data_IF_542096773790
#
_entry.id   IF_542096773790
#
_cell.length_a   1.000
_cell.length_b   1.000
_cell.length_c   1.000
_cell.angle_alpha   90.00
_cell.angle_beta   90.00
_cell.angle_gamma   90.00
#
_symmetry.space_group_name_H-M   'P 1'
#
loop_
_entity.id
_entity.type
_entity.pdbx_description
1 polymer ?
#
# COMPACT_ATOMS: atom_id res chain seq x y z
N UNK A 1 -33.15 -11.13 38.06
CA UNK A 1 -31.82 -10.68 38.02
C UNK A 1 -31.62 -8.79 38.58
N UNK A 2 -30.49 -8.38 38.71
CA UNK A 2 -30.37 -7.08 39.21
C UNK A 2 -29.67 -6.22 37.89
N UNK A 3 -30.25 -5.00 37.86
CA UNK A 3 -30.10 -3.88 36.94
C UNK A 3 -28.03 -4.13 36.23
N UNK A 4 -27.22 -4.76 36.89
CA UNK A 4 -25.89 -4.57 36.69
C UNK A 4 -25.72 -5.90 36.00
N UNK A 5 -26.70 -7.04 36.58
CA UNK A 5 -26.56 -8.52 35.79
C UNK A 5 -27.23 -8.12 34.30
N UNK A 6 -28.14 -7.31 34.00
CA UNK A 6 -28.47 -7.08 32.64
C UNK A 6 -27.28 -6.38 32.03
N UNK A 7 -26.67 -5.25 32.32
CA UNK A 7 -25.97 -4.60 32.11
C UNK A 7 -24.76 -5.40 31.46
N UNK A 8 -24.13 -6.56 32.31
CA UNK A 8 -23.13 -7.18 31.84
C UNK A 8 -23.55 -8.61 30.84
N UNK A 9 -24.78 -8.66 30.97
CA UNK A 9 -25.50 -9.51 29.86
C UNK A 9 -25.07 -8.88 28.31
N UNK A 10 -26.25 -8.36 28.12
CA UNK A 10 -26.30 -6.96 27.53
C UNK A 10 -24.64 -6.97 26.29
N UNK A 11 -23.67 -6.35 27.44
CA UNK A 11 -22.31 -6.20 27.22
C UNK A 11 -21.30 -7.32 26.37
N UNK A 12 -21.58 -8.31 27.00
CA UNK A 12 -20.87 -10.34 26.67
C UNK A 12 -21.63 -10.26 25.35
N UNK A 13 -23.14 -9.84 25.26
CA UNK A 13 -23.86 -10.27 24.33
C UNK A 13 -23.20 -10.00 23.00
N UNK A 14 -23.38 -8.15 23.07
CA UNK A 14 -22.55 -7.31 22.32
C UNK A 14 -20.99 -7.80 21.46
N UNK A 15 -20.39 -8.20 22.44
CA UNK A 15 -19.03 -8.83 22.02
C UNK A 15 -19.32 -9.60 20.98
N UNK A 16 -19.71 -10.92 21.52
CA UNK A 16 -19.93 -12.31 20.66
C UNK A 16 -20.42 -11.31 19.01
N UNK A 17 -21.32 -11.04 19.26
CA UNK A 17 -21.93 -10.20 17.59
C UNK A 17 -21.11 -9.81 17.15
N UNK A 18 -20.32 -8.95 17.98
CA UNK A 18 -18.96 -7.87 17.23
C UNK A 18 -17.81 -9.34 16.84
N UNK A 19 -17.55 -10.54 17.38
CA UNK A 19 -16.73 -11.48 17.12
C UNK A 19 -17.37 -11.74 15.64
N UNK A 20 -18.82 -11.92 15.66
CA UNK A 20 -19.36 -12.97 14.64
C UNK A 20 -19.53 -11.91 13.30
N UNK A 21 -19.05 -10.70 13.21
CA UNK A 21 -19.40 -9.62 12.29
C UNK A 21 -17.80 -9.77 11.80
N UNK A 22 -16.79 -9.83 12.59
CA UNK A 22 -15.14 -9.80 12.60
C UNK A 22 -15.21 -11.13 11.52
N UNK A 23 -15.65 -12.18 11.72
CA UNK A 23 -15.69 -13.48 11.08
C UNK A 23 -15.80 -13.81 9.99
N UNK A 24 -17.01 -12.79 9.58
CA UNK A 24 -17.82 -12.69 8.15
C UNK A 24 -16.76 -11.43 7.50
N UNK A 25 -16.03 -10.26 8.27
CA UNK A 25 -15.27 -9.52 7.35
C UNK A 25 -13.40 -10.53 6.90
N UNK A 26 -13.44 -11.06 7.75
CA UNK A 26 -12.14 -11.61 7.65
C UNK A 26 -12.59 -12.98 7.21
N UNK A 27 -13.33 -13.78 6.51
CA UNK A 27 -14.14 -14.79 5.66
C UNK A 27 -14.21 -14.38 4.56
N UNK A 28 -14.74 -12.70 4.24
CA UNK A 28 -14.70 -12.63 2.88
C UNK A 28 -13.32 -11.51 2.24
N UNK A 29 -12.14 -11.51 3.11
CA UNK A 29 -10.72 -11.12 2.89
C UNK A 29 -9.54 -11.90 2.79
N UNK A 30 -9.80 -12.93 3.48
CA UNK A 30 -9.27 -14.40 3.39
C UNK A 30 -8.43 -14.45 2.15
N UNK A 31 -8.29 -14.21 1.26
CA UNK A 31 -7.46 -14.28 0.09
C UNK A 31 -6.23 -13.56 -0.25
N UNK A 32 -6.23 -12.86 0.34
CA UNK A 32 -4.79 -12.19 0.91
C UNK A 32 -3.80 -12.86 1.55
N UNK A 33 -4.23 -13.57 2.62
CA UNK A 33 -3.42 -14.58 3.55
C UNK A 33 -4.35 -15.29 4.73
N UNK A 34 -4.71 -16.40 3.84
CA UNK A 34 -5.83 -17.49 4.27
C UNK A 34 -4.81 -18.25 5.56
N UNK A 35 -3.71 -18.44 5.66
CA UNK A 35 -2.85 -19.08 7.30
C UNK A 35 -3.78 -17.80 8.54
N UNK A 36 -3.06 -16.68 8.18
CA UNK A 36 -3.58 -15.07 9.36
C UNK A 36 -5.16 -15.28 9.16
N UNK A 37 -5.53 -15.16 8.43
CA UNK A 37 -7.27 -14.89 8.21
C UNK A 37 -7.98 -16.05 9.40
N UNK A 38 -7.93 -17.37 8.49
CA UNK A 38 -7.96 -18.32 9.58
C UNK A 38 -7.82 -18.53 11.03
N UNK A 39 -6.55 -18.13 11.06
CA UNK A 39 -6.41 -18.06 12.89
C UNK A 39 -6.94 -16.75 13.65
N UNK A 40 -7.45 -15.76 12.55
CA UNK A 40 -8.23 -14.53 13.38
C UNK A 40 -9.35 -15.35 13.15
N UNK A 41 -10.08 -16.14 12.91
CA UNK A 41 -11.42 -16.44 12.54
C UNK A 41 -11.45 -17.31 13.57
N UNK A 42 -10.61 -18.41 13.50
CA UNK A 42 -10.66 -18.93 15.15
C UNK A 42 -10.71 -18.27 16.48
N UNK A 43 -9.78 -16.94 16.33
CA UNK A 43 -9.22 -16.03 17.29
C UNK A 43 -10.82 -15.12 17.96
N UNK A 44 -11.56 -15.25 16.97
CA UNK A 44 -12.84 -14.47 17.06
C UNK A 44 -13.79 -15.26 17.60
N UNK A 45 -14.31 -16.73 16.74
CA UNK A 45 -15.33 -17.61 17.10
C UNK A 45 -14.73 -17.87 18.87
N UNK A 46 -13.36 -18.15 19.17
CA UNK A 46 -13.06 -18.35 20.59
C UNK A 46 -13.50 -17.47 21.67
N UNK A 47 -13.47 -16.11 21.04
CA UNK A 47 -13.90 -14.95 22.05
C UNK A 47 -15.44 -15.12 22.23
N UNK A 48 -16.02 -14.84 20.85
CA UNK A 48 -17.47 -14.95 21.00
C UNK A 48 -17.97 -16.16 21.44
N UNK A 49 -17.18 -17.16 21.64
CA UNK A 49 -17.73 -18.32 22.80
C UNK A 49 -17.46 -17.72 24.87
N UNK A 50 -16.03 -17.88 24.13
CA UNK A 50 -16.52 -17.19 25.69
C UNK A 50 -17.27 -16.10 26.15
N UNK A 51 -17.39 -14.90 25.42
CA UNK A 51 -18.45 -13.62 25.74
C UNK A 51 -19.72 -14.21 25.98
N UNK A 52 -20.36 -15.37 25.49
CA UNK A 52 -21.73 -16.07 25.25
C UNK A 52 -21.54 -17.02 26.75
N UNK A 53 -21.10 -17.50 27.01
CA UNK A 53 -20.11 -18.53 27.86
C UNK A 53 -20.82 -17.60 29.11
N UNK A 54 -19.66 -15.98 29.62
CA UNK A 54 -20.00 -15.56 30.54
C UNK A 54 -21.17 -14.62 30.57
N UNK A 55 -21.79 -14.28 29.53
CA UNK A 55 -23.04 -13.92 29.61
C UNK A 55 -24.03 -14.96 30.17
N UNK A 56 -23.88 -15.97 30.15
CA UNK A 56 -24.83 -17.05 31.14
C UNK A 56 -24.76 -17.34 32.16
N UNK A 57 -23.64 -17.34 32.08
CA UNK A 57 -22.63 -17.25 33.87
C UNK A 57 -23.47 -16.31 34.42
N UNK A 58 -23.33 -14.75 34.09
CA UNK A 58 -24.08 -13.78 34.78
C UNK A 58 -25.44 -13.83 35.13
N UNK A 59 -26.19 -14.63 33.80
CA UNK A 59 -27.54 -14.86 33.59
C UNK A 59 -27.98 -15.58 34.84
N UNK A 60 -27.06 -16.76 34.91
CA UNK A 60 -27.68 -17.93 35.43
C UNK A 60 -27.36 -17.52 37.09
N UNK A 61 -26.31 -16.77 37.65
CA UNK A 61 -25.76 -16.17 38.36
C UNK A 61 -26.71 -16.40 39.83
N UNK A 62 -26.81 -17.28 41.19
CA UNK A 62 -27.87 -17.17 42.33
C UNK A 62 -29.55 -18.00 41.59
N UNK A 63 -29.35 -18.69 40.82
CA UNK A 63 -30.60 -19.83 39.90
C UNK A 63 -30.12 -20.78 40.54
N UNK A 64 -30.61 -21.41 41.03
CA UNK A 64 -30.95 -22.53 42.65
C UNK A 64 -31.77 -23.81 41.85
N UNK A 65 -31.63 -23.38 40.48
CA UNK A 65 -33.27 -24.52 39.27
C UNK A 65 -31.43 -25.42 39.01
N UNK A 66 -32.05 -26.58 39.04
CA UNK A 66 -31.41 -27.59 38.37
C UNK A 66 -30.27 -27.31 37.20
N UNK A 67 -31.54 -26.44 36.31
CA UNK A 67 -30.71 -25.32 34.56
C UNK A 67 -29.51 -24.97 35.38
N UNK A 68 -29.85 -23.59 36.00
CA UNK A 68 -28.67 -22.94 36.78
C UNK A 68 -27.53 -23.33 37.34
N UNK A 69 -27.98 -24.50 37.82
CA UNK A 69 -27.17 -25.09 38.41
C UNK A 69 -26.26 -26.02 37.13
N UNK A 70 -26.57 -26.56 36.69
CA UNK A 70 -25.36 -27.07 35.68
C UNK A 70 -25.06 -25.83 34.63
N UNK A 71 -25.53 -24.64 34.07
CA UNK A 71 -25.39 -23.96 33.36
C UNK A 71 -24.21 -23.30 34.04
N UNK A 72 -24.21 -23.07 35.30
CA UNK A 72 -23.06 -21.94 35.55
C UNK A 72 -21.29 -22.55 35.79
N UNK A 73 -21.91 -24.30 36.28
CA UNK A 73 -20.49 -24.77 36.62
C UNK A 73 -20.02 -25.12 35.13
N UNK A 74 -20.70 -25.15 33.63
CA UNK A 74 -20.24 -25.62 32.23
C UNK A 74 -19.86 -23.95 31.57
N UNK A 75 -20.32 -23.51 31.95
CA UNK A 75 -20.20 -21.64 31.44
C UNK A 75 -19.19 -21.28 31.83
N UNK A 76 -18.29 -21.17 33.12
CA UNK A 76 -17.53 -20.63 34.25
C UNK A 76 -16.42 -21.71 33.70
N UNK A 77 -16.07 -22.91 33.30
CA UNK A 77 -15.61 -23.83 32.85
C UNK A 77 -14.99 -23.01 31.37
N UNK A 78 -15.83 -23.30 30.30
CA UNK A 78 -15.29 -23.11 29.13
C UNK A 78 -15.05 -21.59 29.16
N UNK A 79 -15.18 -20.54 29.84
CA UNK A 79 -14.77 -19.26 29.81
C UNK A 79 -13.16 -18.93 29.89
N UNK A 80 -12.89 -20.08 31.35
CA UNK A 80 -11.08 -20.27 31.55
C UNK A 80 -10.66 -21.25 30.33
N UNK A 81 -11.43 -22.30 29.78
CA UNK A 81 -10.71 -22.79 28.73
C UNK A 81 -10.51 -22.06 27.59
N UNK A 82 -11.30 -21.47 27.04
CA UNK A 82 -11.19 -20.48 26.10
C UNK A 82 -9.72 -19.24 26.18
N UNK A 83 -10.04 -19.09 27.44
CA UNK A 83 -8.58 -18.31 27.64
C UNK A 83 -7.39 -18.66 27.02
N UNK A 84 -7.21 -19.98 27.56
CA UNK A 84 -6.09 -20.64 27.05
C UNK A 84 -6.20 -21.03 25.36
N UNK A 85 -7.12 -21.00 24.85
CA UNK A 85 -7.33 -21.16 23.27
C UNK A 85 -6.92 -20.06 22.25
N UNK A 86 -7.49 -19.26 23.49
CA UNK A 86 -7.05 -17.55 22.77
C UNK A 86 -5.61 -17.21 22.50
N UNK A 87 -4.69 -17.68 23.84
CA UNK A 87 -3.44 -17.17 23.24
C UNK A 87 -2.73 -18.66 22.89
N UNK A 88 -3.27 -19.26 22.20
CA UNK A 88 -2.79 -20.47 21.48
C UNK A 88 -2.86 -19.85 20.00
N UNK A 89 -4.15 -19.01 19.79
CA UNK A 89 -4.73 -18.86 18.54
C UNK A 89 -3.79 -17.48 17.81
N UNK A 90 -3.82 -16.84 18.84
CA UNK A 90 -2.55 -15.76 18.79
C UNK A 90 -0.99 -15.97 18.30
N UNK A 91 -0.47 -17.29 19.01
CA UNK A 91 0.37 -18.12 18.81
C UNK A 91 0.67 -18.15 17.30
N UNK A 92 -0.70 -19.04 16.98
CA UNK A 92 -0.59 -19.15 15.53
C UNK A 92 -0.36 -17.97 14.37
N UNK A 93 -1.52 -17.33 14.80
CA UNK A 93 -1.61 -15.97 14.05
C UNK A 93 -0.46 -15.12 14.07
N UNK A 94 0.32 -14.82 15.15
CA UNK A 94 1.70 -14.21 15.29
C UNK A 94 2.38 -14.83 13.98
N UNK A 95 2.68 -16.37 14.87
CA UNK A 95 3.47 -16.77 13.20
C UNK A 95 3.39 -16.89 11.91
N UNK A 96 1.98 -16.96 11.52
CA UNK A 96 1.36 -16.74 10.46
C UNK A 96 1.99 -15.47 9.53
N UNK A 97 1.64 -14.43 10.27
CA UNK A 97 2.67 -12.85 9.98
C UNK A 97 3.95 -12.82 9.92
N UNK A 98 4.32 -13.49 10.86
CA UNK A 98 6.09 -13.53 10.81
C UNK A 98 6.29 -14.45 9.73
N UNK A 99 6.11 -15.54 9.39
CA UNK A 99 6.33 -16.46 8.45
C UNK A 99 6.62 -15.95 6.76
N UNK A 100 4.90 -14.97 6.94
CA UNK A 100 4.57 -14.27 5.21
C UNK A 100 5.63 -12.80 5.09
N UNK A 101 6.07 -12.30 6.51
CA UNK A 101 6.94 -11.56 6.44
C UNK A 101 8.87 -11.92 6.03
N UNK A 102 8.82 -12.89 5.88
CA UNK A 102 10.27 -13.90 5.33
C UNK A 102 11.14 -13.97 6.86
N UNK A 103 10.32 -13.60 7.86
CA UNK A 103 11.11 -13.62 9.20
C UNK A 103 11.35 -15.18 9.52
N UNK A 104 12.84 -15.94 9.62
CA UNK A 104 12.90 -16.87 10.40
C UNK A 104 13.25 -16.85 12.33
N UNK A 105 12.16 -17.49 12.22
CA UNK A 105 11.54 -18.10 13.66
C UNK A 105 12.25 -19.33 14.24
N UNK A 106 12.86 -19.27 15.22
CA UNK A 106 12.61 -21.03 15.98
C UNK A 106 11.67 -21.75 16.21
N UNK A 107 11.19 -23.15 16.34
CA UNK A 107 10.08 -24.02 16.72
C UNK A 107 9.73 -23.64 18.51
N UNK A 108 10.90 -23.29 19.22
CA UNK A 108 10.64 -23.39 20.84
C UNK A 108 10.00 -22.18 21.20
N UNK A 109 9.50 -21.59 20.97
CA UNK A 109 8.75 -20.68 21.30
C UNK A 109 7.39 -20.83 21.42
N UNK A 110 7.01 -21.12 20.33
CA UNK A 110 5.63 -22.28 20.15
C UNK A 110 5.48 -23.23 20.69
N UNK A 111 6.37 -23.77 20.55
CA UNK A 111 6.13 -25.12 21.25
C UNK A 111 6.02 -24.87 22.76
N UNK A 112 6.74 -23.88 23.30
CA UNK A 112 6.61 -23.37 25.03
C UNK A 112 5.27 -23.03 25.15
N UNK A 113 4.49 -22.06 24.10
CA UNK A 113 3.70 -21.33 24.17
C UNK A 113 2.61 -23.05 24.49
N UNK A 114 2.25 -23.61 23.48
CA UNK A 114 1.38 -24.87 23.43
C UNK A 114 1.55 -25.85 24.46
N UNK A 115 2.50 -26.65 25.05
CA UNK A 115 2.93 -26.97 26.16
C UNK A 115 2.27 -26.33 27.71
N UNK A 116 2.21 -24.76 27.74
CA UNK A 116 1.61 -24.11 28.76
C UNK A 116 0.30 -23.88 29.17
N UNK A 117 -0.05 -23.46 27.45
CA UNK A 117 -1.21 -23.86 27.56
C UNK A 117 -2.27 -25.02 27.75
N UNK A 118 -1.26 -26.24 27.47
CA UNK A 118 -2.05 -27.76 27.61
C UNK A 118 -1.86 -27.86 29.05
N UNK A 119 -0.70 -27.33 29.55
CA UNK A 119 -0.66 -27.36 31.27
C UNK A 119 -1.69 -26.81 32.34
N UNK A 120 -1.84 -25.41 31.44
CA UNK A 120 -3.12 -24.57 32.46
C UNK A 120 -4.27 -25.63 31.75
N UNK A 121 -4.61 -25.87 30.86
CA UNK A 121 -6.11 -26.34 30.64
C UNK A 121 -6.08 -27.90 31.45
N UNK A 122 -5.26 -28.74 31.39
CA UNK A 122 -5.51 -30.09 32.00
C UNK A 122 -5.69 -29.90 34.07
N UNK A 123 -5.03 -28.61 34.17
CA UNK A 123 -4.89 -28.17 35.69
C UNK A 123 -6.08 -27.28 35.94
N UNK A 124 -7.11 -26.85 35.16
CA UNK A 124 -8.50 -26.87 34.78
C UNK A 124 -9.54 -27.62 35.02
N UNK A 125 -9.00 -28.81 34.30
CA UNK A 125 -9.78 -30.12 34.26
C UNK A 125 -9.81 -30.61 35.63
N UNK A 126 -8.62 -30.74 36.40
CA UNK A 126 -8.55 -31.45 37.30
C UNK A 126 -8.90 -30.70 38.70
N UNK A 127 -8.97 -28.83 38.17
CA UNK A 127 -9.71 -28.61 39.56
C UNK A 127 -11.06 -28.75 39.50
N UNK A 128 -11.92 -28.88 38.13
CA UNK A 128 -13.09 -29.58 38.40
C UNK A 128 -13.55 -30.78 39.44
N UNK A 129 -12.66 -31.27 39.63
CA UNK A 129 -12.63 -32.66 40.34
C UNK A 129 -12.23 -32.52 41.37
N UNK A 130 -10.98 -31.87 41.80
CA UNK A 130 -10.34 -31.43 43.77
C UNK A 130 -10.50 -30.12 44.07
N UNK A 131 -11.64 -29.33 42.70
CA UNK A 131 -12.23 -27.87 43.46
C UNK A 131 -11.68 -26.97 44.09
N UNK A 132 -9.75 -26.51 43.42
CA UNK A 132 -9.03 -25.89 43.98
C UNK A 132 -8.84 -24.55 43.37
N UNK A 133 -9.40 -24.10 42.26
CA UNK A 133 -9.47 -22.82 41.52
C UNK A 133 -10.56 -22.01 42.07
N UNK A 134 -11.52 -22.31 41.70
CA UNK A 134 -13.14 -21.73 42.25
C UNK A 134 -14.44 -22.80 42.33
N UNK A 135 -15.26 -22.37 43.31
CA UNK A 135 -16.35 -22.98 43.72
C UNK A 135 -17.69 -22.69 43.79
N UNK A 136 -18.82 -22.76 44.05
CA UNK A 136 -20.04 -22.52 44.05
C UNK A 136 -20.59 -22.81 45.18
N UNK A 137 -21.13 -21.49 46.00
CA UNK A 137 -22.24 -21.33 47.51
C UNK A 137 -23.49 -22.48 47.03
N UNK A 138 -23.88 -22.67 48.19
CA UNK A 138 -25.31 -23.02 48.14
C UNK A 138 -26.96 -22.64 47.27
N UNK A 139 -26.39 -20.99 47.00
CA UNK A 139 -26.61 -20.62 46.73
C UNK A 139 -26.22 -19.89 44.96
N UNK A 140 -25.63 -21.44 44.84
CA UNK A 140 -25.50 -21.24 43.37
C UNK A 140 -24.85 -20.26 42.84
N UNK A 141 -23.92 -19.01 43.56
CA UNK A 141 -22.96 -17.88 43.16
C UNK A 141 -21.46 -18.42 43.45
N UNK A 142 -20.73 -18.24 42.05
CA UNK A 142 -19.57 -18.12 42.01
C UNK A 142 -18.26 -17.76 42.84
N UNK A 143 -17.39 -18.04 43.44
CA UNK A 143 -16.29 -17.49 44.45
C UNK A 143 -14.56 -18.20 43.77
N UNK A 144 -14.01 -17.30 43.88
CA UNK A 144 -12.17 -17.46 44.17
C UNK A 144 -11.95 -18.32 45.19
N UNK A 145 -11.02 -19.24 44.91
CA UNK A 145 -10.13 -19.70 46.24
C UNK A 145 -9.36 -19.12 46.35
N UNK A 146 -9.06 -18.56 47.32
CA UNK A 146 -7.64 -17.45 47.62
C UNK A 146 -6.27 -17.70 47.40
N UNK A 147 -6.14 -18.98 48.11
CA UNK A 147 -5.14 -20.08 48.19
C UNK A 147 -4.05 -20.36 46.82
N UNK A 148 -5.01 -20.09 45.77
CA UNK A 148 -4.39 -21.82 44.62
C UNK A 148 -5.20 -20.83 43.75
N UNK A 149 -6.31 -19.67 43.44
CA UNK A 149 -6.32 -19.02 41.97
C UNK A 149 -5.70 -17.96 41.42
N UNK A 150 -4.47 -17.92 42.06
CA UNK A 150 -3.22 -17.41 41.70
C UNK A 150 -2.63 -18.08 40.78
N UNK A 151 -2.51 -19.69 40.83
CA UNK A 151 -1.48 -20.45 40.19
C UNK A 151 -2.37 -20.12 38.23
N UNK A 152 -3.55 -19.83 38.68
CA UNK A 152 -4.68 -19.94 37.10
C UNK A 152 -4.16 -18.62 36.66
N UNK A 153 -4.05 -17.24 37.42
CA UNK A 153 -3.11 -16.48 36.41
C UNK A 153 -1.94 -16.69 36.07
N UNK A 154 -1.40 -16.83 36.76
CA UNK A 154 -0.06 -17.05 36.38
C UNK A 154 0.13 -18.18 34.99
N UNK A 155 -0.24 -19.05 35.22
CA UNK A 155 -0.26 -19.95 33.93
C UNK A 155 -1.18 -19.39 32.72
N UNK A 156 -1.88 -18.23 32.64
CA UNK A 156 -2.73 -17.30 31.84
C UNK A 156 -2.03 -16.43 31.24
N UNK A 157 -0.54 -16.02 32.10
CA UNK A 157 0.17 -14.96 31.87
C UNK A 157 1.72 -15.48 31.33
N UNK A 158 1.87 -16.87 31.65
CA UNK A 158 3.36 -16.85 31.43
C UNK A 158 3.23 -17.06 29.84
N UNK A 159 2.58 -17.75 29.27
CA UNK A 159 2.56 -18.52 28.09
C UNK A 159 2.46 -16.77 26.90
N UNK A 160 2.44 -15.88 27.15
CA UNK A 160 2.50 -14.44 26.60
C UNK A 160 3.94 -13.51 26.45
N UNK A 161 4.57 -14.38 27.94
CA UNK A 161 6.11 -13.97 27.81
C UNK A 161 6.64 -14.40 26.40
N UNK A 162 6.58 -15.38 25.48
CA UNK A 162 7.08 -15.85 24.62
C UNK A 162 7.29 -15.41 23.29
N UNK A 163 5.93 -14.77 23.41
CA UNK A 163 5.01 -13.93 22.56
C UNK A 163 5.32 -12.63 22.48
N UNK A 164 5.28 -11.91 22.98
CA UNK A 164 6.22 -10.62 23.65
C UNK A 164 7.57 -10.71 23.51
N UNK A 165 8.42 -11.65 23.75
CA UNK A 165 10.08 -11.70 23.08
C UNK A 165 9.91 -11.83 21.19
N UNK A 166 9.08 -12.26 21.00
CA UNK A 166 8.66 -12.57 19.21
C UNK A 166 8.65 -11.18 18.77
N UNK A 167 7.21 -10.52 19.37
CA UNK A 167 7.29 -9.10 18.95
C UNK A 167 8.37 -8.13 18.67
N UNK A 168 8.73 -7.80 20.16
CA UNK A 168 9.79 -7.20 20.23
C UNK A 168 10.52 -7.70 18.94
N UNK A 169 11.32 -8.04 19.65
CA UNK A 169 12.58 -9.11 18.34
C UNK A 169 12.58 -8.69 16.96
N UNK A 170 11.17 -8.58 16.74
CA UNK A 170 10.60 -8.56 14.97
C UNK A 170 9.94 -7.68 14.79
N UNK A 171 9.90 -6.19 15.63
CA UNK A 171 9.29 -5.03 15.78
C UNK A 171 9.69 -4.28 14.28
N UNK A 172 10.57 -4.67 13.37
CA UNK A 172 10.78 -3.70 11.76
C UNK A 172 9.96 -5.28 10.94
N UNK A 173 9.77 -5.95 11.05
CA UNK A 173 8.94 -7.03 10.53
C UNK A 173 7.21 -6.42 10.50
N UNK A 174 6.75 -5.60 11.36
CA UNK A 174 5.90 -5.44 11.26
C UNK A 174 5.00 -3.82 10.72
N UNK A 175 4.25 -3.66 10.20
CA UNK A 175 3.10 -1.98 9.66
C UNK A 175 2.97 -1.79 11.02
N UNK A 176 3.16 -0.24 11.35
CA UNK A 176 2.89 0.24 13.01
C UNK A 176 1.82 0.04 13.37
N UNK A 177 0.39 -0.14 12.38
CA UNK A 177 -0.73 -0.42 13.31
C UNK A 177 -0.91 -1.80 13.96
N UNK A 178 -0.38 -2.84 12.93
CA UNK A 178 -0.35 -3.98 13.54
C UNK A 178 1.13 -4.37 14.75
N UNK A 179 1.59 -3.93 14.30
CA UNK A 179 2.80 -3.94 16.24
C UNK A 179 1.76 -3.32 17.04
N UNK A 180 1.23 -1.97 16.76
CA UNK A 180 0.41 -1.84 18.01
C UNK A 180 -0.87 -2.51 18.43
N UNK A 181 -1.46 -3.51 17.32
CA UNK A 181 -2.40 -4.34 17.79
C UNK A 181 -2.13 -5.41 18.72
N UNK A 182 -0.21 -5.63 18.71
CA UNK A 182 0.04 -6.78 19.26
C UNK A 182 -0.04 -5.98 20.69
N UNK A 183 0.87 -5.33 20.97
CA UNK A 183 1.05 -4.71 21.87
C UNK A 183 0.23 -4.69 23.06
N UNK A 184 -1.02 -3.95 22.11
CA UNK A 184 -2.50 -3.43 22.86
C UNK A 184 -3.21 -4.87 23.59
N UNK A 185 -2.91 -6.01 22.67
CA UNK A 185 -3.53 -7.62 23.43
C UNK A 185 -2.49 -8.04 23.75
N UNK A 186 -1.51 -7.39 24.32
CA UNK A 186 -0.99 -7.88 25.93
C UNK A 186 -0.74 -6.55 27.33
N UNK A 187 -0.81 -5.40 26.88
CA UNK A 187 -1.09 -4.19 27.83
C UNK A 187 -2.55 -4.45 28.32
N UNK A 188 -3.17 -4.45 27.80
CA UNK A 188 -4.96 -4.31 27.85
C UNK A 188 -5.31 -5.79 29.14
N UNK A 189 -5.09 -6.95 28.78
CA UNK A 189 -5.73 -7.76 29.73
C UNK A 189 -5.26 -7.98 30.50
N UNK A 190 -3.52 -7.00 30.80
CA UNK A 190 -2.76 -7.42 32.20
C UNK A 190 -3.66 -6.35 32.78
N UNK A 191 -3.72 -5.41 31.86
CA UNK A 191 -4.24 -3.59 32.84
C UNK A 191 -5.33 -4.17 33.37
N UNK A 192 -6.79 -5.33 32.50
CA UNK A 192 -7.95 -5.16 32.99
C UNK A 192 -7.68 -6.72 33.80
N UNK A 193 -6.86 -7.56 34.24
CA UNK A 193 -6.64 -8.39 35.16
C UNK A 193 -6.02 -7.40 36.58
N UNK A 194 -5.68 -6.98 36.30
CA UNK A 194 -5.50 -5.50 37.62
C UNK A 194 -6.07 -4.82 38.22
N UNK A 195 -7.08 -4.35 37.03
CA UNK A 195 -8.22 -3.65 37.75
C UNK A 195 -9.39 -4.80 38.17
N UNK A 196 -9.56 -5.98 37.46
CA UNK A 196 -10.11 -6.93 38.24
C UNK A 196 -9.58 -7.41 39.89
N UNK A 197 -8.58 -7.26 40.43
CA UNK A 197 -8.01 -7.45 41.67
C UNK A 197 -8.71 -6.68 42.29
N UNK A 198 -8.62 -5.30 42.42
CA UNK A 198 -9.29 -4.09 42.77
C UNK A 198 -11.10 -4.28 42.96
N UNK A 199 -11.88 -4.36 41.56
CA UNK A 199 -13.00 -4.47 41.62
C UNK A 199 -13.74 -5.46 41.03
N UNK A 200 -14.07 -6.41 42.70
CA UNK A 200 -14.63 -7.71 41.77
C UNK A 200 -15.88 -7.21 41.55
N UNK A 201 -16.23 -8.24 40.14
CA UNK A 201 -17.62 -8.28 39.70
C UNK A 201 -17.87 -7.66 38.25
N UNK A 202 -17.26 -6.78 37.89
CA UNK A 202 -17.07 -6.27 36.76
C UNK A 202 -16.31 -6.53 35.51
N UNK A 203 -17.06 -7.18 34.07
CA UNK A 203 -16.67 -7.87 33.61
C UNK A 203 -15.55 -7.59 32.37
N UNK A 204 -14.78 -5.87 32.82
CA UNK A 204 -14.11 -5.32 32.14
C UNK A 204 -13.11 -6.22 31.58
N UNK A 205 -12.88 -7.07 32.05
CA UNK A 205 -11.55 -8.21 31.60
C UNK A 205 -11.79 -8.38 30.20
N UNK A 206 -13.32 -8.62 29.69
CA UNK A 206 -13.49 -9.58 28.66
C UNK A 206 -13.76 -8.36 27.43
N UNK A 207 -14.21 -7.12 28.11
CA UNK A 207 -14.26 -5.86 27.52
C UNK A 207 -13.16 -5.40 26.76
N UNK A 208 -12.38 -5.48 27.30
CA UNK A 208 -10.36 -5.12 27.05
C UNK A 208 -10.06 -6.30 26.00
N UNK A 209 -10.03 -7.39 25.88
CA UNK A 209 -10.06 -8.47 25.68
C UNK A 209 -10.63 -8.72 23.78
N UNK A 210 -12.00 -8.14 24.02
CA UNK A 210 -12.88 -7.97 22.72
C UNK A 210 -12.42 -6.13 22.08
N UNK A 211 -12.32 -5.67 23.04
CA UNK A 211 -11.31 -4.50 22.15
C UNK A 211 -10.71 -4.51 21.53
N UNK A 212 -9.25 -5.62 22.01
CA UNK A 212 -7.95 -5.99 21.15
C UNK A 212 -8.28 -7.11 19.98
N UNK A 213 -9.48 -7.67 19.98
CA UNK A 213 -9.51 -8.01 18.80
C UNK A 213 -10.05 -7.31 17.67
N UNK A 214 -10.54 -5.99 18.16
CA UNK A 214 -11.12 -5.35 16.80
C UNK A 214 -9.81 -4.69 16.84
N UNK A 215 -9.22 -3.99 17.26
CA UNK A 215 -7.76 -4.03 16.51
C UNK A 215 -6.88 -4.74 16.15
N UNK A 216 -6.53 -6.16 15.66
CA UNK A 216 -6.24 -7.50 15.08
C UNK A 216 -7.41 -7.26 13.79
N UNK A 217 -8.72 -6.94 13.65
CA UNK A 217 -9.47 -7.15 12.34
C UNK A 217 -9.04 -5.68 11.75
N UNK A 218 -9.19 -4.36 12.29
CA UNK A 218 -8.70 -3.07 12.25
C UNK A 218 -7.33 -3.32 11.22
N UNK A 219 -6.35 -4.17 11.78
CA UNK A 219 -4.89 -4.06 11.76
C UNK A 219 -4.86 -5.27 10.21
N UNK A 220 -5.42 -6.31 10.22
CA UNK A 220 -5.31 -6.97 9.17
C UNK A 220 -6.30 -6.20 7.75
N UNK A 221 -7.16 -5.27 8.23
CA UNK A 221 -8.49 -4.90 7.12
C UNK A 221 -7.29 -4.05 6.61
N UNK A 222 -6.46 -3.01 7.28
CA UNK A 222 -5.81 -1.90 6.82
C UNK A 222 -4.49 -2.70 6.18
N UNK A 223 -4.23 -3.66 6.03
CA UNK A 223 -3.16 -4.23 5.45
C UNK A 223 -3.70 -5.01 4.23
N UNK A 224 -5.07 -5.67 4.07
CA UNK A 224 -5.55 -6.23 2.91
C UNK A 224 -6.01 -5.20 2.28
N UNK A 225 -6.42 -3.93 2.07
CA UNK A 225 -6.67 -2.49 1.36
C UNK A 225 -5.19 -2.46 0.79
N UNK A 226 -4.36 -2.18 1.91
CA UNK A 226 -2.77 -2.04 1.24
C UNK A 226 -1.99 -2.73 0.01
N UNK A 227 -2.54 -3.76 0.31
CA UNK A 227 -2.41 -5.41 -1.01
C UNK A 227 -3.10 -4.87 -2.32
N UNK A 228 -4.34 -4.54 -1.79
CA UNK A 228 -5.21 -4.37 -3.13
C UNK A 228 -5.02 -3.26 -3.97
N UNK A 229 -4.46 -2.04 -3.37
CA UNK A 229 -3.73 -0.78 -4.00
C UNK A 229 -2.76 -1.03 -4.73
N UNK A 230 -1.87 -2.25 -4.02
CA UNK A 230 -0.58 -2.02 -4.83
C UNK A 230 -0.70 -3.24 -6.28
N UNK A 231 -1.72 -4.15 -5.64
CA UNK A 231 -2.19 -5.04 -7.18
C UNK A 231 -2.94 -4.58 -8.14
N UNK A 232 -3.28 -3.66 -8.11
CA UNK A 232 -3.94 -2.55 -9.10
C UNK A 232 -3.29 -1.67 -9.50
N UNK A 233 -2.09 -1.10 -8.91
CA UNK A 233 -1.34 -0.34 -9.77
C UNK A 233 -0.11 -1.47 -10.58
N UNK A 234 -0.03 -2.82 -10.28
CA UNK A 234 0.86 -3.85 -10.91
C UNK A 234 -0.06 -4.00 -12.33
N UNK A 235 -1.33 -3.95 -12.15
CA UNK A 235 -2.36 -4.41 -13.32
C UNK A 235 -2.50 -3.25 -14.20
N UNK A 236 -2.45 -1.95 -13.72
CA UNK A 236 -2.14 -0.83 -14.25
C UNK A 236 -0.74 -1.02 -14.73
N UNK A 237 0.42 -0.91 -14.47
CA UNK A 237 1.50 -1.25 -15.34
C UNK A 237 1.68 -1.93 -16.32
N UNK A 238 1.34 -3.25 -15.84
CA UNK A 238 0.94 -4.60 -16.91
C UNK A 238 0.69 -3.83 -17.92
N UNK A 239 -0.95 -3.42 -17.54
CA UNK A 239 -1.86 -2.71 -19.02
C UNK A 239 -1.18 -1.75 -20.00
N UNK A 240 -0.72 -0.93 -19.08
CA UNK A 240 0.37 0.03 -19.68
C UNK A 240 1.20 -0.52 -20.54
N UNK A 241 2.14 -0.95 -20.45
CA UNK A 241 3.43 -2.17 -21.03
C UNK A 241 2.60 -2.89 -22.61
N UNK A 242 1.40 -3.24 -21.74
CA UNK A 242 0.92 -4.36 -23.05
C UNK A 242 0.02 -3.44 -24.18
N UNK A 243 0.16 -1.81 -23.98
CA UNK A 243 -0.42 -0.84 -24.77
C UNK A 243 0.99 -0.43 -25.53
N UNK A 244 1.87 -0.16 -25.49
CA UNK A 244 2.73 -0.34 -26.11
C UNK A 244 3.40 -1.01 -27.00
N UNK A 245 3.30 -2.45 -26.45
CA UNK A 245 3.53 -3.91 -27.00
C UNK A 245 2.64 -3.64 -28.20
N UNK A 246 1.61 -2.94 -28.55
CA UNK A 246 0.86 -3.75 -29.48
C UNK A 246 1.13 -2.86 -31.48
N UNK A 247 2.45 -1.85 -30.91
CA UNK A 247 2.63 -1.57 -31.87
C UNK A 247 4.00 -2.29 -32.53
N UNK A 248 3.68 -3.50 -33.06
CA UNK A 248 5.01 -4.42 -33.64
C UNK A 248 5.90 -3.57 -34.22
N UNK A 249 7.21 -3.37 -33.59
CA UNK A 249 7.90 -2.47 -34.17
C UNK A 249 8.79 -2.66 -35.37
N UNK A 250 9.30 -4.19 -35.53
CA UNK A 250 9.36 -5.00 -36.31
C UNK A 250 8.63 -5.15 -37.59
N UNK A 251 7.48 -5.60 -37.54
CA UNK A 251 6.56 -4.80 -39.25
C UNK A 251 6.32 -4.06 -39.65
N UNK A 252 6.43 -2.64 -38.56
CA UNK A 252 6.65 -1.17 -39.11
C UNK A 252 7.97 -1.08 -40.27
N UNK A 253 9.17 -1.87 -39.52
CA UNK A 253 10.36 -1.79 -39.79
C UNK A 253 10.28 -1.96 -41.14
N UNK A 254 10.05 -3.40 -41.02
CA UNK A 254 9.66 -4.30 -42.40
C UNK A 254 8.93 -3.60 -43.40
N UNK A 255 8.07 -3.30 -43.39
CA UNK A 255 6.94 -2.39 -44.27
C UNK A 255 7.87 -1.10 -44.78
N UNK A 256 8.63 -0.51 -44.00
CA UNK A 256 8.92 0.63 -44.50
C UNK A 256 10.30 0.33 -45.06
N UNK A 257 11.03 -0.73 -44.83
CA UNK A 257 12.06 -1.26 -45.78
C UNK A 257 11.63 -1.93 -47.05
N UNK A 258 10.67 -2.61 -46.82
CA UNK A 258 9.69 -2.98 -48.43
C UNK A 258 9.61 -2.12 -49.28
N UNK A 259 8.99 -0.75 -48.73
CA UNK A 259 8.49 0.67 -49.38
C UNK A 259 9.75 1.27 -49.83
N UNK A 260 10.83 1.17 -49.46
CA UNK A 260 12.43 1.58 -49.27
C UNK A 260 13.03 0.77 -50.93
N UNK A 261 12.41 -0.11 -50.89
CA UNK A 261 13.30 -0.91 -52.07
C UNK A 261 12.69 -0.64 -53.44
N UNK A 262 11.73 -0.12 -53.32
CA UNK A 262 10.83 0.15 -54.71
C UNK A 262 11.36 1.94 -55.02
N UNK A 263 11.95 2.43 -54.05
CA UNK A 263 12.32 3.81 -54.23
C UNK A 263 13.42 3.60 -55.29
N UNK A 264 13.97 4.88 -56.46
CA UNK A 264 15.04 4.91 -56.60
C UNK A 264 16.49 5.34 -56.01
N UNK A 265 17.30 4.95 -56.20
CA UNK A 265 18.55 5.31 -55.83
C UNK A 265 18.53 6.54 -55.70
N UNK A 266 19.23 6.63 -54.82
CA UNK A 266 19.25 8.57 -54.20
C UNK A 266 18.32 9.75 -54.69
N UNK A 267 17.02 8.79 -54.47
CA UNK A 267 15.73 9.45 -54.60
C UNK A 267 15.48 10.15 -52.79
N UNK A 268 14.63 11.82 -53.36
CA UNK A 268 14.85 12.39 -52.22
C UNK A 268 14.08 11.97 -50.73
N UNK A 269 12.82 10.91 -51.51
CA UNK A 269 11.64 10.29 -51.25
C UNK A 269 12.47 9.45 -49.63
N UNK A 270 13.34 8.38 -50.82
CA UNK A 270 14.40 7.56 -49.62
C UNK A 270 15.28 8.28 -49.00
N UNK A 271 15.69 9.96 -48.82
CA UNK A 271 16.02 10.77 -48.20
C UNK A 271 15.37 10.72 -46.84
N UNK A 272 14.15 10.95 -46.82
CA UNK A 272 12.71 11.49 -46.07
C UNK A 272 12.40 10.18 -45.32
N UNK A 273 12.20 8.81 -46.06
CA UNK A 273 12.08 7.47 -45.09
C UNK A 273 12.84 7.13 -44.55
N UNK A 274 14.17 7.74 -44.59
CA UNK A 274 15.81 7.23 -43.58
C UNK A 274 15.01 7.73 -42.34
N UNK A 275 14.91 9.03 -42.45
CA UNK A 275 15.14 10.40 -41.26
C UNK A 275 13.73 9.60 -40.67
N UNK A 276 12.40 9.77 -41.04
CA UNK A 276 11.34 9.13 -40.83
C UNK A 276 11.08 7.45 -39.90
N UNK A 277 12.39 6.80 -40.22
CA UNK A 277 12.40 5.32 -39.86
C UNK A 277 13.47 5.70 -38.77
N UNK A 278 14.48 6.63 -38.71
CA UNK A 278 15.25 6.73 -37.47
C UNK A 278 14.59 7.74 -36.15
N UNK A 279 13.69 8.86 -36.32
CA UNK A 279 12.71 9.06 -36.03
C UNK A 279 12.03 8.11 -35.21
N UNK A 280 11.18 7.32 -36.07
CA UNK A 280 10.32 6.27 -35.35
C UNK A 280 10.74 5.12 -34.49
N UNK A 281 12.02 4.58 -35.01
CA UNK A 281 12.86 3.77 -34.07
C UNK A 281 13.49 4.51 -32.66
N UNK A 282 13.61 5.73 -32.48
CA UNK A 282 13.80 6.74 -31.30
C UNK A 282 12.77 6.33 -30.68
N UNK A 283 11.78 7.39 -31.46
CA UNK A 283 10.23 7.95 -30.46
C UNK A 283 10.03 5.88 -29.61
N UNK A 284 10.29 4.92 -31.04
CA UNK A 284 9.01 3.44 -29.93
C UNK A 284 10.46 3.55 -28.30
N UNK A 285 12.04 3.52 -29.21
CA UNK A 285 13.11 2.79 -27.90
C UNK A 285 12.73 4.18 -26.50
N UNK A 286 12.75 5.49 -26.87
CA UNK A 286 12.23 6.19 -25.98
C UNK A 286 10.95 6.09 -24.89
N UNK A 287 9.60 5.22 -25.88
CA UNK A 287 8.70 5.00 -25.49
C UNK A 287 8.75 4.10 -23.86
N UNK A 288 9.93 3.15 -23.90
CA UNK A 288 10.50 2.25 -23.15
C UNK A 288 11.23 2.40 -21.74
N UNK A 289 11.70 3.57 -21.84
CA UNK A 289 12.47 4.01 -20.85
C UNK A 289 11.47 4.65 -19.79
N UNK A 290 11.88 3.96 -18.09
CA UNK A 290 11.13 4.59 -17.60
C UNK A 290 12.23 5.52 -16.26
N UNK A 291 13.45 5.58 -17.15
CA UNK A 291 14.64 6.51 -16.30
C UNK A 291 14.49 7.80 -17.10
N UNK A 292 15.26 8.38 -16.54
CA UNK A 292 15.74 9.96 -17.05
C UNK A 292 17.14 9.31 -18.07
N UNK A 293 17.03 9.69 -19.60
CA UNK A 293 17.95 9.51 -20.90
C UNK A 293 19.20 10.38 -20.59
N UNK A 294 20.37 9.62 -21.76
CA UNK A 294 21.09 10.59 -21.94
C UNK A 294 20.62 11.83 -23.09
N UNK A 295 20.71 13.18 -22.60
CA UNK A 295 20.51 14.00 -23.96
C UNK A 295 20.35 14.03 -25.27
N UNK A 296 21.79 13.19 -25.58
CA UNK A 296 21.99 12.94 -27.02
C UNK A 296 20.82 12.34 -27.14
N UNK A 297 20.61 11.22 -26.86
CA UNK A 297 19.31 10.41 -27.75
C UNK A 297 18.30 10.91 -27.96
N UNK A 298 18.15 12.18 -27.24
CA UNK A 298 16.57 12.80 -27.53
C UNK A 298 16.59 13.61 -28.65
N UNK A 299 17.83 14.36 -28.54
CA UNK A 299 18.67 15.60 -29.56
C UNK A 299 18.24 14.39 -30.96
N UNK A 300 19.02 13.48 -30.87
CA UNK A 300 18.99 12.82 -32.18
C UNK A 300 17.29 12.18 -32.72
N UNK A 301 16.99 12.05 -31.90
CA UNK A 301 15.52 11.69 -32.28
C UNK A 301 14.60 13.16 -32.82
N UNK A 302 14.72 14.09 -32.10
CA UNK A 302 14.07 15.73 -32.58
C UNK A 302 15.26 16.23 -34.10
N UNK A 303 16.55 15.86 -34.37
CA UNK A 303 17.13 16.21 -35.22
C UNK A 303 15.90 15.71 -36.62
N UNK A 304 15.81 14.36 -36.19
CA UNK A 304 14.83 13.79 -37.35
C UNK A 304 13.70 14.52 -37.62
N UNK A 305 13.25 14.64 -36.30
CA UNK A 305 12.11 14.99 -36.74
C UNK A 305 12.13 16.53 -37.20
N UNK A 306 12.79 17.62 -36.87
CA UNK A 306 12.75 18.56 -37.12
C UNK A 306 13.63 18.15 -39.03
N UNK A 307 14.31 17.60 -39.62
CA UNK A 307 14.26 17.33 -40.73
C UNK A 307 13.21 17.31 -41.37
N UNK A 308 12.34 16.18 -40.85
CA UNK A 308 10.71 16.44 -41.80
C UNK A 308 10.35 17.26 -42.00
N UNK A 309 9.64 18.21 -41.20
CA UNK A 309 8.90 19.15 -40.64
C UNK A 309 9.48 20.46 -41.61
N UNK A 310 10.78 20.53 -41.71
CA UNK A 310 11.85 21.26 -42.57
C UNK A 310 11.38 21.23 -44.34
N UNK A 311 11.37 19.31 -44.44
CA UNK A 311 11.20 18.82 -46.34
C UNK A 311 9.12 19.37 -46.40
N UNK A 312 8.74 19.26 -45.26
CA UNK A 312 7.22 19.47 -45.75
C UNK A 312 7.03 21.55 -45.50
N UNK A 313 7.74 21.95 -44.81
CA UNK A 313 7.65 23.36 -44.69
C UNK A 313 8.43 24.10 -45.55
N UNK A 314 9.45 23.55 -46.03
CA UNK A 314 10.39 24.42 -46.61
C UNK A 314 10.97 25.27 -46.09
N UNK A 315 10.98 26.70 -46.94
CA UNK A 315 11.72 28.31 -45.71
C UNK A 315 10.52 28.71 -45.51
N UNK A 316 9.68 28.01 -45.07
CA UNK A 316 8.20 28.87 -43.97
C UNK A 316 8.92 28.68 -42.31
N UNK A 317 9.41 27.34 -41.99
CA UNK A 317 10.18 27.40 -40.44
C UNK A 317 11.41 27.50 -40.90
N UNK A 318 12.21 27.78 -39.83
CA UNK A 318 13.74 28.73 -40.21
C UNK A 318 14.15 27.93 -38.69
N UNK A 319 14.97 26.35 -38.82
CA UNK A 319 15.62 25.84 -37.72
C UNK A 319 17.05 26.77 -37.51
N UNK A 320 17.38 27.21 -36.23
CA UNK A 320 18.53 27.19 -35.53
C UNK A 320 18.77 26.83 -34.59
N UNK A 321 19.70 25.49 -34.74
CA UNK A 321 20.20 24.41 -33.76
C UNK A 321 21.29 24.51 -33.22
N UNK A 322 22.07 24.70 -32.12
CA UNK A 322 22.88 25.42 -31.22
C UNK A 322 23.68 24.52 -30.06
N UNK A 323 23.43 23.15 -30.50
CA UNK A 323 23.81 22.74 -29.23
C UNK A 323 25.28 22.30 -28.53
N UNK A 324 25.45 22.93 -27.81
CA UNK A 324 27.33 23.17 -26.71
C UNK A 324 27.28 22.45 -26.17
N UNK A 325 25.89 21.67 -25.17
CA UNK A 325 25.99 20.94 -24.05
C UNK A 325 25.16 19.29 -24.76
N UNK A 326 25.66 18.00 -24.64
CA UNK A 326 24.80 16.91 -24.42
C UNK A 326 25.33 16.12 -23.11
N UNK A 327 26.08 16.40 -22.28
CA UNK A 327 26.21 15.28 -21.49
C UNK A 327 25.82 15.73 -20.38
N UNK A 328 24.35 15.23 -20.13
CA UNK A 328 23.33 15.16 -19.01
C UNK A 328 22.33 14.60 -19.29
N UNK A 329 21.51 14.35 -18.34
CA UNK A 329 20.63 13.13 -18.56
C UNK A 329 18.67 13.97 -18.08
N UNK A 330 17.55 13.72 -19.11
CA UNK A 330 16.59 14.14 -18.68
C UNK A 330 15.57 13.40 -19.08
N UNK A 331 14.18 12.89 -18.73
CA UNK A 331 12.79 12.44 -19.08
C UNK A 331 12.60 12.11 -20.39
N UNK A 332 12.43 11.10 -20.70
CA UNK A 332 12.44 11.25 -22.66
C UNK A 332 11.27 12.32 -22.85
N UNK A 333 11.01 12.70 -23.99
CA UNK A 333 10.22 13.48 -24.88
C UNK A 333 9.82 15.09 -24.37
N UNK A 334 10.88 15.22 -23.59
CA UNK A 334 11.27 16.65 -22.69
C UNK A 334 11.07 17.79 -24.24
N UNK A 335 12.81 17.24 -25.05
CA UNK A 335 12.70 18.23 -26.18
C UNK A 335 11.84 18.11 -26.66
N UNK A 336 11.49 17.06 -27.26
CA UNK A 336 10.82 16.61 -28.24
C UNK A 336 9.37 17.30 -28.20
N UNK A 337 8.89 17.04 -26.82
CA UNK A 337 7.63 18.25 -26.59
C UNK A 337 7.52 19.26 -26.86
N UNK A 338 8.80 20.42 -26.56
CA UNK A 338 8.93 21.70 -26.59
C UNK A 338 8.55 22.26 -27.73
N UNK A 339 9.63 21.24 -28.92
CA UNK A 339 9.70 21.44 -30.31
C UNK A 339 8.40 21.16 -31.07
N UNK A 340 8.01 20.22 -30.97
CA UNK A 340 6.52 20.28 -31.16
C UNK A 340 5.27 21.28 -30.88
N UNK A 341 5.45 21.59 -29.69
CA UNK A 341 4.55 23.43 -29.16
C UNK A 341 5.24 24.18 -30.23
N UNK A 342 6.36 24.50 -30.20
CA UNK A 342 6.98 25.73 -30.96
C UNK A 342 6.68 25.91 -32.43
N UNK A 343 6.58 24.68 -32.86
CA UNK A 343 6.17 24.27 -34.28
C UNK A 343 4.82 24.66 -34.62
N UNK A 344 3.95 23.36 -33.92
CA UNK A 344 2.64 23.39 -34.50
C UNK A 344 1.83 24.73 -33.19
N UNK A 345 1.86 24.84 -32.77
CA UNK A 345 1.33 26.04 -31.75
C UNK A 345 1.60 26.94 -31.69
N UNK A 346 3.46 27.37 -32.03
CA UNK A 346 3.87 28.62 -31.83
C UNK A 346 3.63 29.29 -33.47
N UNK A 347 4.69 28.60 -34.09
CA UNK A 347 5.09 29.20 -36.13
C UNK A 347 3.66 29.14 -36.50
N UNK A 348 3.50 27.75 -36.83
CA UNK A 348 1.94 27.46 -37.54
C UNK A 348 0.97 28.17 -37.53
N UNK A 349 0.69 28.85 -35.92
CA UNK A 349 -0.56 29.10 -35.75
C UNK A 349 -0.84 30.80 -36.25
N UNK A 350 0.93 31.69 -36.98
CA UNK A 350 1.05 32.84 -37.13
C UNK A 350 -0.17 33.11 -38.55
N UNK A 351 -0.12 34.51 -38.80
CA UNK A 351 -1.30 34.65 -40.37
C UNK A 351 -0.35 34.17 -41.24
N UNK A 352 0.87 34.07 -41.72
CA UNK A 352 1.21 33.89 -42.68
C UNK A 352 2.31 31.77 -42.74
N UNK A 353 2.30 31.32 -41.54
CA UNK A 353 2.68 30.14 -41.06
C UNK A 353 3.37 30.43 -41.32
N UNK A 354 4.53 31.28 -41.12
CA UNK A 354 6.81 31.30 -40.76
C UNK A 354 6.44 31.43 -39.88
N UNK A 355 8.24 31.02 -39.58
CA UNK A 355 8.78 31.47 -38.44
C UNK A 355 9.63 31.02 -37.89
N UNK A 356 10.77 31.33 -37.04
CA UNK A 356 11.63 30.94 -36.60
C UNK A 356 11.99 29.85 -35.16
N UNK A 357 12.66 28.72 -35.11
CA UNK A 357 12.67 27.93 -34.18
C UNK A 357 14.33 28.31 -33.71
N UNK A 358 14.18 28.44 -32.70
CA UNK A 358 15.99 28.41 -31.92
C UNK A 358 15.74 27.74 -31.24
N UNK A 359 17.24 26.59 -30.85
CA UNK A 359 17.39 25.42 -30.04
C UNK A 359 18.70 25.70 -29.35
N UNK A 360 18.54 25.72 -28.18
CA UNK A 360 20.22 26.15 -27.88
C UNK A 360 20.64 24.81 -26.66
N UNK A 361 21.56 24.50 -26.33
CA UNK A 361 21.84 23.51 -24.78
C UNK A 361 23.40 24.24 -24.67
N UNK A 362 23.49 24.74 -23.09
CA UNK A 362 24.83 24.82 -22.88
C UNK A 362 24.59 24.61 -21.22
N UNK A 363 25.68 24.73 -20.72
CA UNK A 363 26.03 24.13 -19.30
C UNK A 363 26.37 25.72 -18.43
N UNK A 364 25.69 26.40 -17.22
CA UNK A 364 25.98 27.12 -16.21
C UNK A 364 27.53 26.98 -14.71
N UNK A 365 27.89 25.47 -15.23
CA UNK A 365 28.63 25.04 -13.99
C UNK A 365 27.68 24.30 -13.15
N UNK A 366 26.82 25.09 -12.70
CA UNK A 366 26.37 24.35 -11.49
C UNK A 366 24.58 24.00 -12.28
N UNK A 367 24.40 23.92 -13.36
CA UNK A 367 22.99 23.17 -13.85
C UNK A 367 23.06 23.33 -15.56
N UNK A 368 22.64 22.65 -16.26
CA UNK A 368 22.18 22.29 -17.71
C UNK A 368 21.11 22.50 -17.99
N UNK A 369 21.19 23.78 -18.92
CA UNK A 369 20.25 24.60 -19.55
C UNK A 369 19.90 24.01 -21.00
N UNK A 370 18.39 23.92 -21.34
CA UNK A 370 17.87 23.77 -22.56
C UNK A 370 17.19 24.86 -22.90
N UNK A 371 17.38 25.19 -23.77
CA UNK A 371 16.86 26.26 -24.36
C UNK A 371 15.65 26.43 -25.69
N UNK A 372 14.33 26.83 -25.85
CA UNK A 372 13.77 25.98 -27.11
C UNK A 372 12.89 27.87 -26.98
N UNK A 373 13.11 28.45 -28.19
CA UNK A 373 12.79 30.00 -28.49
C UNK A 373 11.99 29.74 -30.06
N UNK A 374 10.59 29.99 -30.00
CA UNK A 374 9.97 30.86 -31.01
C UNK A 374 9.46 31.90 -31.53
N UNK A 375 8.82 32.41 -32.85
CA UNK A 375 8.98 33.96 -32.91
C UNK A 375 7.27 33.55 -33.23
N UNK A 376 6.48 32.51 -32.75
CA UNK A 376 5.16 32.80 -33.65
C UNK A 376 3.96 33.09 -32.75
N UNK A 377 2.80 32.69 -32.48
CA UNK A 377 2.22 33.53 -32.02
C UNK A 377 2.34 34.28 -30.48
N UNK A 378 2.67 33.26 -29.86
CA UNK A 378 2.87 34.09 -28.37
C UNK A 378 1.55 33.58 -28.13
N UNK A 379 1.36 33.14 -26.28
CA UNK A 379 0.27 33.61 -25.40
C UNK A 379 0.55 34.51 -24.45
N UNK A 380 -0.64 34.58 -23.09
CA UNK A 380 -0.59 34.84 -21.85
C UNK A 380 -0.43 33.82 -21.08
N UNK A 381 0.71 33.76 -20.18
CA UNK A 381 1.02 32.27 -19.58
C UNK A 381 0.14 32.40 -18.48
N UNK A 382 -0.48 34.01 -17.97
CA UNK A 382 -1.48 33.54 -17.10
C UNK A 382 -3.30 33.51 -17.67
N UNK A 383 -3.25 33.47 -18.40
CA UNK A 383 -4.67 32.92 -19.11
C UNK A 383 -4.86 31.94 -19.22
N UNK A 384 -5.39 30.92 -18.36
CA UNK A 384 -5.93 29.80 -18.58
C UNK A 384 -6.99 29.50 -19.93
N UNK A 385 -5.87 29.72 -21.29
CA UNK A 385 -6.93 29.32 -22.64
C UNK A 385 -6.41 28.63 -23.10
N UNK A 386 -6.12 27.32 -22.88
CA UNK A 386 -6.77 26.40 -24.17
C UNK A 386 -6.03 24.99 -23.41
N UNK A 387 -6.93 24.10 -23.24
CA UNK A 387 -6.74 23.16 -22.13
C UNK A 387 -5.53 21.70 -22.65
N UNK A 388 -5.31 21.86 -24.29
CA UNK A 388 -4.68 20.49 -24.65
C UNK A 388 -3.13 21.51 -24.76
N UNK A 389 -2.84 22.57 -24.93
CA UNK A 389 -1.21 22.93 -24.84
C UNK A 389 -0.96 22.62 -23.73
N UNK A 390 -1.35 23.79 -22.73
CA UNK A 390 -0.83 23.62 -21.68
C UNK A 390 -0.62 22.20 -20.45
N UNK A 391 -1.55 21.02 -21.19
CA UNK A 391 -0.83 19.80 -20.50
C UNK A 391 0.05 19.14 -20.92
N UNK A 392 0.65 19.62 -22.09
CA UNK A 392 2.15 18.85 -22.39
C UNK A 392 3.23 19.19 -21.82
N UNK A 393 3.12 20.91 -21.71
CA UNK A 393 4.23 21.71 -20.63
C UNK A 393 4.43 21.11 -19.50
N UNK A 394 2.95 21.38 -18.73
CA UNK A 394 2.74 20.92 -17.57
C UNK A 394 3.29 19.37 -17.01
N UNK A 395 3.13 18.78 -17.83
CA UNK A 395 3.57 17.11 -18.00
C UNK A 395 5.21 17.41 -17.97
N UNK A 396 5.47 17.82 -18.72
CA UNK A 396 6.70 17.98 -18.80
C UNK A 396 7.48 18.75 -17.44
N UNK A 397 7.20 19.82 -16.62
CA UNK A 397 7.46 20.56 -15.86
C UNK A 397 7.45 19.35 -15.05
N UNK A 398 6.20 19.00 -14.38
CA UNK A 398 6.09 18.13 -13.35
C UNK A 398 6.98 16.42 -13.68
N UNK A 399 7.32 16.17 -14.44
CA UNK A 399 8.27 14.73 -14.50
C UNK A 399 9.66 15.05 -14.66
N UNK A 400 10.33 16.25 -15.04
CA UNK A 400 11.21 17.33 -14.63
C UNK A 400 11.79 17.25 -13.25
N UNK A 401 10.79 18.25 -12.42
CA UNK A 401 10.80 17.90 -10.53
C UNK A 401 10.82 16.59 -10.33
N UNK A 402 10.46 15.61 -10.37
CA UNK A 402 9.51 14.35 -9.95
C UNK A 402 11.29 13.43 -10.30
N UNK A 403 11.95 13.32 -11.75
CA UNK A 403 12.69 12.95 -11.80
C UNK A 403 14.39 13.33 -11.91
N UNK A 404 14.56 14.35 -11.83
CA UNK A 404 15.56 14.85 -12.17
C UNK A 404 15.51 16.08 -11.03
N UNK A 405 15.12 16.38 -10.13
CA UNK A 405 14.94 17.77 -9.81
C UNK A 405 14.98 19.31 -10.93
N UNK A 406 14.56 18.98 -11.87
CA UNK A 406 14.66 19.61 -13.55
C UNK A 406 13.49 21.35 -12.79
N UNK A 407 13.23 22.29 -13.77
CA UNK A 407 12.65 23.38 -13.54
C UNK A 407 12.26 23.56 -15.06
N UNK A 408 11.14 24.06 -15.21
CA UNK A 408 10.65 24.79 -16.46
C UNK A 408 9.91 25.76 -16.55
N UNK A 409 10.68 27.13 -17.02
CA UNK A 409 10.49 28.29 -17.00
C UNK A 409 9.81 28.90 -18.28
N UNK A 410 8.74 29.34 -18.61
CA UNK A 410 8.25 29.59 -19.96
C UNK A 410 8.27 31.59 -19.84
N UNK A 411 8.78 32.06 -20.99
CA UNK A 411 8.11 33.16 -21.22
C UNK A 411 7.45 33.47 -22.58
N UNK A 412 6.18 33.64 -22.51
CA UNK A 412 5.39 34.34 -23.84
C UNK A 412 4.71 35.52 -23.56
N UNK A 413 4.59 35.94 -24.89
CA UNK A 413 3.77 37.17 -25.06
C UNK A 413 3.06 37.27 -26.24
N UNK A 414 1.45 37.38 -26.57
CA UNK A 414 1.39 37.52 -27.73
C UNK A 414 1.72 38.37 -28.65
N UNK A 415 1.74 37.67 -29.91
CA UNK A 415 2.47 38.90 -31.10
C UNK A 415 3.90 38.42 -30.47
N UNK A 416 4.73 37.85 -30.01
CA UNK A 416 6.03 38.38 -29.78
C UNK A 416 6.99 36.58 -29.65
N UNK A 417 6.34 35.52 -29.65
CA UNK A 417 6.54 34.11 -29.84
C UNK A 417 6.82 33.82 -28.46
N UNK A 418 7.34 32.75 -28.24
CA UNK A 418 7.79 31.43 -26.55
C UNK A 418 9.19 31.16 -26.63
N UNK A 419 9.35 31.17 -25.25
CA UNK A 419 10.95 30.78 -24.98
C UNK A 419 10.89 30.14 -23.99
N UNK A 420 10.58 28.82 -23.88
CA UNK A 420 10.79 27.91 -22.90
C UNK A 420 12.16 27.44 -22.17
N UNK A 421 12.78 27.49 -20.89
CA UNK A 421 13.84 27.27 -20.89
C UNK A 421 13.64 26.36 -19.64
N UNK A 422 14.34 25.01 -19.75
CA UNK A 422 14.35 24.09 -19.13
C UNK A 422 16.11 23.88 -18.11
N UNK A 423 15.66 23.81 -16.92
CA UNK A 423 17.09 23.61 -16.19
C UNK A 423 17.69 22.35 -14.91
N UNK A 424 18.11 21.55 -15.27
CA UNK A 424 18.62 20.14 -14.69
C UNK A 424 19.91 20.68 -13.98
N UNK A 425 20.02 20.53 -12.69
CA UNK A 425 20.98 20.51 -12.09
C UNK A 425 22.07 19.22 -12.36
N UNK A 426 23.28 19.91 -12.31
CA UNK A 426 24.04 18.74 -12.23
C UNK A 426 24.07 18.05 -10.91
N UNK A 427 24.74 16.61 -11.31
CA UNK A 427 24.31 15.87 -10.57
C UNK A 427 25.85 15.81 -9.62
N UNK A 428 25.61 15.89 -7.95
CA UNK A 428 26.61 15.90 -7.31
C UNK A 428 27.38 14.68 -7.50
#
# INVERSE_FOLDING_TARGET
MTVNQYIHFALELWGAIFCAIGVICIYLTRHYDKKAAWNLCALLITEGVLNVAEALAYFYRGNVSSTGYVVVRVTNFVVFLCGYFLVLFVCRYLNAVLVRQGCVTPNWWKRSVYILCAIGSLLLVLSQVFGFYYGFDAQNRYYRHPETYWIMIILGAVPMIPLYIQIIKNRKAFKTIQYVSFLIFIILPVGGYLFQIFFYGASIYNVMNSICLIFFVVAYEAEYAAYMVEQERKLAEERLHLYHSQIQPHFIFNSITTIFSYLPRESKAGEVLTHFTKFLRGSIDLLAETECIPAERELETVEHYLYMEKERFGDDVKIDWNIRDRDFKLPTFTVQALVENAIRHGIRETQDGKGKLKICTYCTGAEHIIEVEDDGVGFSPDVATDDRAHIGLTNVRNRLEMMCGGTLEIESEPGKGTRVKVRIPVER
#
